data_IF_501390439009
#
_entry.id   IF_501390439009
#
_cell.length_a   1.000
_cell.length_b   1.000
_cell.length_c   1.000
_cell.angle_alpha   90.00
_cell.angle_beta   90.00
_cell.angle_gamma   90.00
#
_symmetry.space_group_name_H-M   'P 1'
#
loop_
_entity.id
_entity.type
_entity.pdbx_description
1 polymer ?
#
# COMPACT_ATOMS: atom_id res chain seq x y z
N UNK A 1 12.66 -9.19 39.27
CA UNK A 1 13.31 -9.91 38.11
C UNK A 1 13.04 -8.81 37.07
N UNK A 2 14.11 -8.58 36.07
CA UNK A 2 14.08 -7.30 35.37
C UNK A 2 14.72 -8.27 33.84
N UNK A 3 13.75 -8.61 33.29
CA UNK A 3 13.94 -9.37 31.61
C UNK A 3 13.59 -8.23 30.92
N UNK A 4 14.94 -7.61 30.66
CA UNK A 4 15.02 -6.85 29.41
C UNK A 4 16.12 -7.73 28.23
N UNK A 5 14.57 -8.14 27.66
CA UNK A 5 14.95 -8.54 26.32
C UNK A 5 14.55 -7.82 25.36
N UNK A 6 15.32 -6.61 24.72
CA UNK A 6 14.87 -5.31 24.08
C UNK A 6 14.68 -6.41 22.23
N UNK A 7 13.58 -7.10 22.57
CA UNK A 7 13.58 -7.69 21.13
C UNK A 7 13.36 -6.39 20.28
N UNK A 8 13.72 -6.73 18.53
CA UNK A 8 13.35 -5.78 17.70
C UNK A 8 12.83 -5.34 17.78
N UNK A 9 12.24 -3.74 17.93
CA UNK A 9 10.90 -3.40 17.63
C UNK A 9 10.06 -3.21 16.20
N UNK A 10 8.95 -4.35 16.39
CA UNK A 10 8.43 -4.37 15.47
C UNK A 10 6.79 -3.50 15.02
N UNK A 11 7.03 -3.74 13.76
CA UNK A 11 5.81 -2.46 13.13
C UNK A 11 4.47 -3.36 12.81
N UNK A 12 3.37 -3.07 12.80
CA UNK A 12 2.40 -3.59 12.98
C UNK A 12 1.47 -2.98 11.55
N UNK A 13 1.20 -2.72 10.34
CA UNK A 13 0.89 -1.87 10.02
C UNK A 13 -0.62 -2.23 9.31
N UNK A 14 -1.56 -1.88 9.72
CA UNK A 14 -2.92 -1.92 9.49
C UNK A 14 -3.50 -0.74 8.20
N UNK A 15 -3.96 -1.69 6.82
CA UNK A 15 -4.43 -1.02 6.14
C UNK A 15 -6.29 -1.45 5.50
N UNK A 16 -6.75 -0.49 4.86
CA UNK A 16 -8.00 -0.64 4.58
C UNK A 16 -7.95 -0.34 2.70
N UNK A 17 -8.37 -1.03 2.28
CA UNK A 17 -8.86 -0.62 0.48
C UNK A 17 -10.09 -0.70 0.60
N UNK A 18 -10.86 -0.08 -0.61
CA UNK A 18 -12.14 0.31 -0.70
C UNK A 18 -12.75 -0.35 -2.21
N UNK A 19 -11.79 -1.02 -2.75
CA UNK A 19 -12.09 -2.16 -3.55
C UNK A 19 -12.49 -3.63 -2.53
N UNK A 20 -11.85 -3.34 -1.40
CA UNK A 20 -12.09 -4.81 -0.63
C UNK A 20 -12.44 -4.52 0.53
N UNK A 21 -13.86 -3.78 0.99
CA UNK A 21 -14.04 -3.42 2.23
C UNK A 21 -14.40 -4.31 3.59
N UNK A 22 -14.53 -5.34 3.28
CA UNK A 22 -14.90 -6.24 3.99
C UNK A 22 -13.50 -7.02 4.54
N UNK A 23 -12.53 -6.37 3.68
CA UNK A 23 -10.73 -7.10 4.75
C UNK A 23 -10.13 -5.90 5.09
N UNK A 24 -9.55 -6.55 6.04
CA UNK A 24 -8.61 -5.60 6.71
C UNK A 24 -7.52 -6.51 6.57
N UNK A 25 -6.29 -5.58 5.71
CA UNK A 25 -5.19 -6.12 5.51
C UNK A 25 -4.10 -5.40 6.79
N UNK A 26 -3.27 -6.12 6.70
CA UNK A 26 -2.13 -6.12 8.45
C UNK A 26 -0.75 -6.69 7.67
N UNK A 27 0.11 -6.04 7.89
CA UNK A 27 1.51 -6.06 7.63
C UNK A 27 2.73 -6.00 8.35
N UNK A 28 2.85 -7.28 9.34
CA UNK A 28 4.34 -7.12 10.12
C UNK A 28 5.56 -6.84 9.62
N UNK A 29 5.80 -5.71 10.00
CA UNK A 29 7.26 -5.80 10.12
C UNK A 29 8.64 -6.51 11.34
N UNK A 30 9.06 -7.85 10.92
CA UNK A 30 10.02 -7.73 11.43
C UNK A 30 11.46 -8.53 10.92
N UNK A 31 12.21 -6.99 11.22
CA UNK A 31 13.57 -7.09 10.55
C UNK A 31 13.48 -6.96 8.49
N UNK A 32 14.12 -8.02 7.89
CA UNK A 32 13.40 -7.87 6.82
C UNK A 32 12.79 -8.84 6.17
N UNK A 33 11.81 -9.24 7.07
CA UNK A 33 10.49 -10.12 7.09
C UNK A 33 9.46 -9.16 6.85
N UNK A 34 8.79 -9.38 5.89
CA UNK A 34 7.48 -9.13 5.97
C UNK A 34 6.05 -9.64 5.94
N UNK A 35 5.60 -9.94 7.08
CA UNK A 35 4.36 -11.47 7.41
C UNK A 35 2.81 -10.44 6.65
N UNK A 36 2.60 -10.20 5.51
CA UNK A 36 0.79 -10.11 5.64
C UNK A 36 0.07 -10.79 6.51
N UNK A 37 -1.08 -10.25 6.66
CA UNK A 37 -2.30 -11.05 7.41
C UNK A 37 -3.66 -10.53 6.66
N UNK A 38 -4.66 -10.97 6.22
CA UNK A 38 -5.88 -10.70 5.64
C UNK A 38 -6.89 -11.21 6.71
N UNK A 39 -7.69 -10.00 7.16
CA UNK A 39 -8.47 -10.69 8.22
C UNK A 39 -10.05 -9.64 7.88
N UNK A 40 -11.28 -10.08 8.49
CA UNK A 40 -12.18 -8.87 8.59
C UNK A 40 -11.99 -7.61 9.82
N UNK A 41 -13.32 -7.38 9.32
CA UNK A 41 -13.28 -5.86 10.50
C UNK A 41 -13.17 -5.86 11.76
N UNK A 42 -13.60 -7.12 12.41
CA UNK A 42 -13.14 -7.93 14.08
C UNK A 42 -11.84 -7.30 14.13
N UNK A 43 -10.94 -7.49 13.45
CA UNK A 43 -9.24 -7.51 13.27
C UNK A 43 -9.07 -5.54 14.32
N UNK A 44 -9.63 -4.70 13.64
CA UNK A 44 -9.49 -3.50 13.94
C UNK A 44 -10.32 -3.33 15.72
N UNK A 45 -10.96 -3.86 16.03
CA UNK A 45 -11.59 -4.12 17.32
C UNK A 45 -10.72 -4.89 18.52
N UNK A 46 -9.85 -6.06 17.75
CA UNK A 46 -8.83 -6.76 18.24
C UNK A 46 -8.15 -5.39 19.00
N UNK A 47 -7.37 -4.90 17.67
CA UNK A 47 -6.22 -3.73 18.24
C UNK A 47 -6.89 -2.90 18.74
N UNK A 48 -7.77 -2.30 19.06
CA UNK A 48 -8.27 -1.46 20.27
C UNK A 48 -8.11 -2.45 21.36
N UNK A 49 -7.93 -3.57 21.35
CA UNK A 49 -7.94 -4.33 22.76
C UNK A 49 -6.64 -4.28 23.15
N UNK A 50 -5.44 -4.65 22.11
CA UNK A 50 -4.44 -4.89 22.15
C UNK A 50 -3.13 -3.25 22.87
N UNK A 51 -3.85 -2.51 22.88
CA UNK A 51 -3.44 -1.33 23.59
C UNK A 51 -2.16 -1.26 24.71
N UNK A 52 -2.11 -2.39 25.11
CA UNK A 52 -0.97 -2.93 26.27
C UNK A 52 0.13 -3.21 25.28
N UNK A 53 0.03 -3.64 24.49
CA UNK A 53 1.13 -4.74 23.52
C UNK A 53 1.78 -3.71 22.59
N UNK A 54 0.74 -3.09 21.92
CA UNK A 54 0.68 -2.22 20.72
C UNK A 54 0.41 -1.29 21.13
N UNK A 55 1.36 0.48 20.96
CA UNK A 55 1.55 1.56 20.57
C UNK A 55 0.98 1.95 19.36
N UNK A 56 0.19 2.73 19.44
CA UNK A 56 -0.51 3.55 17.71
C UNK A 56 -0.11 4.75 17.98
N UNK A 57 0.55 4.91 17.22
CA UNK A 57 1.05 6.44 16.67
C UNK A 57 0.35 7.17 16.25
N UNK A 58 -0.57 8.32 16.28
CA UNK A 58 -1.68 8.65 16.14
C UNK A 58 -1.44 9.47 15.23
N UNK A 59 0.16 10.49 14.95
CA UNK A 59 0.21 11.29 13.84
C UNK A 59 0.87 9.79 12.47
N UNK A 60 0.89 9.11 12.35
CA UNK A 60 1.62 8.91 11.32
C UNK A 60 0.32 7.82 9.93
N UNK A 61 -1.38 8.12 10.44
CA UNK A 61 -2.10 7.67 9.97
C UNK A 61 -2.01 8.89 8.35
N UNK A 62 -2.24 7.75 7.24
CA UNK A 62 -1.92 8.61 5.91
C UNK A 62 -3.49 7.93 5.00
N UNK A 63 -3.57 8.42 4.15
CA UNK A 63 -4.92 8.07 3.42
C UNK A 63 -4.67 8.66 1.95
N UNK A 64 -5.00 7.85 0.80
CA UNK A 64 -5.27 8.38 -0.80
C UNK A 64 -6.30 8.48 -0.71
N UNK A 65 -7.19 9.42 -1.37
CA UNK A 65 -8.75 9.33 -1.52
C UNK A 65 -9.02 10.64 -2.65
N UNK A 66 -9.78 9.81 -3.73
CA UNK A 66 -10.27 10.83 -5.16
C UNK A 66 -10.83 9.99 -5.76
N UNK A 67 -10.99 10.21 -6.81
CA UNK A 67 -11.65 9.79 -8.17
C UNK A 67 -11.15 8.59 -8.65
N UNK A 68 -12.54 7.58 -9.15
CA UNK A 68 -12.35 6.31 -9.45
C UNK A 68 -12.54 6.05 -10.88
N UNK A 69 -12.19 6.00 -12.06
CA UNK A 69 -12.41 6.00 -13.59
C UNK A 69 -12.44 5.23 -14.54
N UNK A 70 -13.45 4.55 -15.05
CA UNK A 70 -13.00 3.06 -15.61
C UNK A 70 -13.32 3.81 -17.54
N UNK A 71 -12.18 2.84 -18.00
CA UNK A 71 -12.37 3.61 -19.52
C UNK A 71 -11.70 1.94 -19.96
N UNK A 72 -12.52 1.35 -20.76
CA UNK A 72 -12.41 -0.18 -21.29
C UNK A 72 -12.29 -1.29 -20.04
N UNK A 73 -11.26 -1.67 -20.37
CA UNK A 73 -10.70 -2.60 -19.35
C UNK A 73 -9.44 -1.94 -18.51
N UNK A 74 -9.46 -0.90 -18.67
CA UNK A 74 -8.65 0.03 -17.31
C UNK A 74 -9.23 0.47 -16.31
N UNK A 75 -8.73 0.41 -15.20
CA UNK A 75 -9.38 1.15 -13.48
C UNK A 75 -8.33 1.89 -13.69
N UNK A 76 -8.49 3.25 -13.30
CA UNK A 76 -8.08 4.19 -13.20
C UNK A 76 -8.40 5.07 -11.78
N UNK A 77 -7.20 5.14 -10.42
CA UNK A 77 -7.80 5.80 -9.29
C UNK A 77 -6.63 7.07 -9.56
N UNK A 78 -7.02 8.39 -9.26
CA UNK A 78 -6.37 9.72 -8.53
C UNK A 78 -6.68 10.23 -6.96
N UNK A 79 -6.02 9.45 -6.57
CA UNK A 79 -5.41 9.56 -4.87
C UNK A 79 -4.90 10.89 -4.55
N UNK A 80 -5.51 12.15 -3.48
CA UNK A 80 -4.85 13.33 -3.12
C UNK A 80 -4.36 12.37 -1.65
N UNK A 81 -3.02 12.75 -1.09
CA UNK A 81 -2.61 11.44 -0.14
C UNK A 81 -2.44 12.81 0.54
N UNK A 82 -3.22 12.77 2.04
CA UNK A 82 -2.77 13.53 3.28
C UNK A 82 -2.28 12.37 4.33
N UNK A 83 -1.71 13.20 5.16
CA UNK A 83 -0.85 12.54 6.43
C UNK A 83 -1.26 13.65 7.73
N UNK A 84 -1.89 13.03 8.15
CA UNK A 84 -2.26 13.81 9.34
C UNK A 84 -3.03 14.91 9.28
N UNK A 85 -3.77 14.92 7.92
CA UNK A 85 -4.71 15.73 7.13
C UNK A 85 -3.49 16.85 6.35
N UNK A 86 -2.78 16.52 6.17
CA UNK A 86 -1.88 17.59 5.50
C UNK A 86 -1.54 17.16 3.79
N UNK A 87 -2.09 17.57 2.95
CA UNK A 87 -1.00 17.26 1.69
C UNK A 87 0.22 17.07 1.42
N UNK A 88 0.17 15.78 0.70
CA UNK A 88 1.22 14.97 0.05
C UNK A 88 1.79 14.99 -0.91
N UNK A 89 0.54 15.01 -1.70
CA UNK A 89 1.23 14.38 -3.03
C UNK A 89 -0.15 13.56 -3.65
N UNK A 90 0.09 13.46 -5.25
CA UNK A 90 -0.95 12.51 -6.15
C UNK A 90 -0.19 11.45 -6.31
N UNK A 91 -1.21 9.97 -6.21
CA UNK A 91 -1.14 9.09 -6.10
C UNK A 91 -1.67 8.63 -7.39
N UNK A 92 -1.53 7.59 -8.60
CA UNK A 92 -1.89 7.71 -9.39
C UNK A 92 -2.12 5.65 -9.32
N UNK A 93 -3.21 4.92 -9.51
CA UNK A 93 -3.58 3.62 -9.49
C UNK A 93 -3.63 3.02 -10.99
N UNK A 94 -3.26 2.46 -11.65
CA UNK A 94 -3.79 1.77 -12.97
C UNK A 94 -3.91 0.29 -12.73
N UNK A 95 -4.43 -0.47 -12.96
CA UNK A 95 -5.35 -1.48 -12.80
C UNK A 95 -6.13 -2.31 -14.53
N UNK A 96 -5.18 -3.26 -15.04
CA UNK A 96 -5.79 -3.76 -16.37
C UNK A 96 -6.67 -5.13 -15.82
N UNK A 97 -8.02 -5.14 -15.53
CA UNK A 97 -8.73 -6.08 -15.40
C UNK A 97 -8.68 -7.77 -15.58
N UNK A 98 -8.69 -7.83 -17.53
CA UNK A 98 -8.49 -8.93 -17.58
C UNK A 98 -7.82 -9.50 -17.76
N UNK A 99 -6.12 -9.03 -17.16
CA UNK A 99 -5.39 -10.11 -16.66
C UNK A 99 -4.37 -10.05 -15.29
N UNK A 100 -4.41 -10.74 -14.57
CA UNK A 100 -4.13 -10.41 -13.43
C UNK A 100 -2.65 -11.45 -13.34
N UNK A 101 -1.78 -11.13 -14.38
CA UNK A 101 -0.44 -11.64 -14.41
C UNK A 101 0.39 -10.77 -14.65
N UNK A 102 1.10 -10.02 -13.68
CA UNK A 102 1.99 -8.55 -14.28
C UNK A 102 2.69 -8.96 -15.59
N UNK A 103 3.59 -9.57 -15.57
CA UNK A 103 4.52 -9.75 -16.63
C UNK A 103 3.69 -9.67 -18.11
N UNK A 104 2.57 -10.44 -18.28
CA UNK A 104 1.28 -10.64 -19.18
C UNK A 104 0.80 -9.01 -19.77
N UNK A 105 0.90 -8.18 -18.60
CA UNK A 105 0.05 -6.46 -19.19
C UNK A 105 0.89 -5.08 -18.47
N UNK A 106 2.10 -5.89 -18.18
CA UNK A 106 2.98 -4.35 -17.56
C UNK A 106 3.15 -3.32 -19.12
N UNK A 107 3.46 -4.05 -19.91
CA UNK A 107 3.93 -2.88 -21.27
C UNK A 107 2.77 -2.12 -21.35
N UNK A 108 1.44 -3.15 -21.73
CA UNK A 108 -0.03 -2.51 -22.17
C UNK A 108 -0.03 -1.48 -20.95
N UNK A 109 -0.18 -1.49 -19.17
CA UNK A 109 -0.37 -0.50 -18.28
C UNK A 109 0.29 0.39 -18.66
N UNK A 110 2.12 0.31 -18.87
CA UNK A 110 3.22 1.34 -18.85
C UNK A 110 3.34 1.89 -20.27
N UNK A 111 2.69 1.82 -21.48
CA UNK A 111 2.15 2.32 -22.56
C UNK A 111 1.09 3.56 -22.34
N UNK A 112 -0.11 2.83 -21.50
CA UNK A 112 -1.12 3.61 -20.92
C UNK A 112 -1.19 4.65 -20.41
N UNK A 113 -0.76 4.32 -19.04
CA UNK A 113 -0.15 5.34 -18.40
C UNK A 113 0.64 7.06 -19.11
N UNK A 114 2.03 6.60 -19.76
CA UNK A 114 2.41 6.89 -20.54
C UNK A 114 1.67 7.89 -21.51
N UNK A 115 0.72 7.49 -22.09
CA UNK A 115 0.02 8.41 -22.82
C UNK A 115 -0.32 9.49 -22.03
N UNK A 116 -0.78 9.69 -20.58
CA UNK A 116 -1.40 10.80 -20.24
C UNK A 116 -0.44 11.20 -19.24
N UNK A 117 0.71 10.35 -18.52
CA UNK A 117 1.29 10.93 -17.79
C UNK A 117 3.31 11.48 -18.28
N UNK A 118 3.41 11.06 -19.81
CA UNK A 118 4.35 11.18 -20.36
C UNK A 118 5.55 10.42 -19.94
N UNK A 119 6.58 11.27 -19.77
CA UNK A 119 7.84 10.62 -19.03
C UNK A 119 7.88 10.63 -17.64
N UNK A 120 6.74 11.02 -17.22
CA UNK A 120 6.68 10.67 -15.40
C UNK A 120 6.53 9.14 -14.76
N UNK A 121 6.38 8.15 -16.35
CA UNK A 121 6.10 6.79 -15.94
C UNK A 121 7.34 6.40 -16.18
N UNK A 122 7.43 5.16 -15.22
CA UNK A 122 8.83 4.53 -14.80
C UNK A 122 8.89 3.89 -15.60
N UNK A 123 9.83 3.25 -15.98
CA UNK A 123 10.23 2.46 -17.63
C UNK A 123 10.13 0.95 -16.46
N UNK A 124 10.50 0.67 -15.72
CA UNK A 124 10.26 -0.43 -14.40
C UNK A 124 9.34 -0.90 -13.52
N UNK A 125 9.11 -1.80 -13.49
CA UNK A 125 8.02 -2.14 -12.23
C UNK A 125 8.69 -1.97 -11.47
N UNK A 126 7.09 -1.47 -10.19
CA UNK A 126 7.32 -0.84 -8.64
C UNK A 126 8.29 -2.22 -8.24
N UNK A 127 8.86 -1.68 -7.20
CA UNK A 127 10.19 -2.87 -6.69
C UNK A 127 9.64 -4.09 -6.07
N UNK A 128 8.40 -3.65 -5.44
CA UNK A 128 7.48 -5.36 -4.54
C UNK A 128 7.20 -6.13 -5.91
N UNK A 129 6.84 -5.89 -6.95
CA UNK A 129 6.57 -6.90 -7.95
C UNK A 129 7.19 -7.33 -8.74
N UNK A 130 8.68 -6.81 -8.86
CA UNK A 130 9.97 -6.98 -10.21
C UNK A 130 9.91 -9.08 -9.67
N UNK A 131 10.20 -9.30 -7.98
CA UNK A 131 10.42 -10.71 -8.18
C UNK A 131 9.15 -11.90 -8.24
N UNK A 132 7.86 -10.94 -8.33
CA UNK A 132 6.80 -11.73 -8.96
C UNK A 132 5.78 -11.20 -9.59
N UNK A 133 6.42 -10.84 -11.11
CA UNK A 133 5.95 -10.55 -12.31
C UNK A 133 5.11 -11.31 -12.66
N UNK A 134 5.52 -13.14 -12.66
CA UNK A 134 4.98 -14.23 -13.40
C UNK A 134 4.02 -15.07 -11.95
N UNK A 135 3.46 -14.26 -11.08
CA UNK A 135 2.88 -14.76 -9.74
C UNK A 135 1.37 -14.34 -10.31
N UNK A 136 0.41 -15.11 -10.32
CA UNK A 136 -1.14 -14.01 -9.85
C UNK A 136 -0.97 -13.11 -9.36
N UNK A 137 -1.56 -11.80 -9.30
CA UNK A 137 -1.88 -10.79 -8.66
C UNK A 137 -3.09 -10.71 -7.75
N UNK A 138 -3.02 -10.23 -6.33
CA UNK A 138 -3.99 -10.53 -5.62
C UNK A 138 -3.54 -8.82 -5.23
N UNK A 139 -5.09 -8.60 -4.20
CA UNK A 139 -5.69 -7.43 -3.60
C UNK A 139 -4.05 -7.21 -2.91
N UNK A 140 -3.49 -8.02 -1.78
CA UNK A 140 -3.06 -8.10 -1.02
C UNK A 140 -1.03 -7.65 -1.65
N UNK A 141 -1.17 -7.17 -2.99
CA UNK A 141 -0.29 -6.78 -3.80
C UNK A 141 -0.36 -5.30 -4.23
N UNK A 142 -1.49 -4.92 -4.19
CA UNK A 142 -1.96 -3.42 -4.04
C UNK A 142 -1.65 -2.98 -2.83
N UNK A 143 -1.58 -3.28 -1.83
CA UNK A 143 -1.61 -3.10 -0.32
C UNK A 143 -0.15 -2.71 -0.02
N UNK A 144 0.70 -3.98 -0.50
CA UNK A 144 2.95 -3.60 -0.12
C UNK A 144 2.73 -2.52 -1.20
N UNK A 145 2.48 -2.18 -2.80
CA UNK A 145 2.57 -1.18 -3.58
C UNK A 145 2.24 0.42 -2.59
N UNK A 146 0.79 0.39 -1.88
CA UNK A 146 0.64 1.86 -0.80
C UNK A 146 1.52 2.31 -0.03
N UNK A 147 2.07 0.97 0.83
CA UNK A 147 2.58 0.70 2.40
C UNK A 147 3.97 1.48 1.63
N UNK A 148 4.58 1.03 0.52
CA UNK A 148 6.06 1.52 -0.15
C UNK A 148 5.89 3.10 -0.75
N UNK A 149 4.89 3.42 -1.28
CA UNK A 149 4.76 4.85 -1.91
C UNK A 149 4.66 5.76 -0.46
N UNK A 150 3.42 4.83 0.62
CA UNK A 150 3.36 5.93 2.01
C UNK A 150 4.50 5.80 2.70
N UNK A 151 5.69 4.95 2.50
CA UNK A 151 6.95 4.93 3.19
C UNK A 151 7.84 6.43 2.61
N UNK A 152 7.54 6.18 1.14
CA UNK A 152 8.09 7.16 0.58
C UNK A 152 7.34 8.65 1.11
N UNK A 153 6.66 8.86 1.14
CA UNK A 153 5.56 10.36 1.33
C UNK A 153 6.30 10.13 2.96
N UNK A 154 6.25 9.65 3.42
CA UNK A 154 7.10 9.98 5.44
C UNK A 154 8.33 9.97 5.15
N UNK A 155 9.24 9.99 4.50
CA UNK A 155 10.37 10.12 4.18
C UNK A 155 10.75 11.58 3.76
N UNK A 156 10.32 11.44 2.49
CA UNK A 156 10.10 12.92 1.76
C UNK A 156 9.66 14.14 2.68
N UNK A 157 9.07 13.66 3.73
CA UNK A 157 8.58 14.90 4.18
C UNK A 157 9.56 14.71 5.67
N UNK A 158 10.89 14.23 5.80
CA UNK A 158 11.74 14.63 6.60
C UNK A 158 12.52 15.87 7.35
N UNK A 159 11.39 15.92 8.46
CA UNK A 159 11.37 16.80 9.34
C UNK A 159 13.03 17.88 8.96
N UNK A 160 12.51 19.14 8.89
CA UNK A 160 13.19 20.59 9.59
C UNK A 160 12.08 20.67 10.39
#
# INVERSE_FOLDING_TARGET
VNVSSAGTQRTLHVLHNSEQPASVFSILESGNKTIPLVADGLFDLLMNKMTTIYTSKKQTKIEAKGPRFEIGDFCVKLGSVTMSQNFKGVLVEVEYRPCMVPASCWELMREFLQGFLGSSVQSTPPQYLQNRMNEMYQPIDTIHQYLEQFGAYRKATGVR
#
